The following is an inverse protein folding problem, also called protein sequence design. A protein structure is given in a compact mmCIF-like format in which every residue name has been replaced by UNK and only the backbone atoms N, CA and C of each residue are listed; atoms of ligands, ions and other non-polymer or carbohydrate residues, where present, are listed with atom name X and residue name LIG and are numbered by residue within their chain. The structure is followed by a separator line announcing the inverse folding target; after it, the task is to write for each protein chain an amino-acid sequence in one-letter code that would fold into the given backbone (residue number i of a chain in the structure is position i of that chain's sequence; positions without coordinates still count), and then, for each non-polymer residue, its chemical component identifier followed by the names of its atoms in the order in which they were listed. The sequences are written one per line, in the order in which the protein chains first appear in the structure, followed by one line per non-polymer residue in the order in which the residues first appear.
data_IF_557652615877
#
_entry.id   IF_557652615877
#
_cell.length_a   1.000
_cell.length_b   1.000
_cell.length_c   1.000
_cell.angle_alpha   90.00
_cell.angle_beta   90.00
_cell.angle_gamma   90.00
#
_symmetry.space_group_name_H-M   'P 1'
#
loop_
_entity.id
_entity.type
_entity.pdbx_description
1 polymer ?
#
# COMPACT_ATOMS: atom_id res chain seq x y z
N UNK A 1 8.77 25.52 10.03
CA UNK A 1 8.89 24.05 8.62
C UNK A 1 7.50 23.63 8.92
N UNK A 2 7.26 22.89 10.29
CA UNK A 2 5.79 22.39 10.24
C UNK A 2 4.35 23.09 10.35
N UNK A 3 4.72 24.76 10.13
CA UNK A 3 3.72 25.59 10.08
C UNK A 3 3.02 25.97 9.28
N UNK A 4 4.20 25.58 8.19
CA UNK A 4 3.71 25.69 6.23
C UNK A 4 2.16 24.54 5.79
N UNK A 5 1.00 25.09 5.53
CA UNK A 5 -0.10 24.14 5.06
C UNK A 5 0.34 22.78 3.92
N UNK A 6 1.71 23.68 3.40
CA UNK A 6 1.90 22.34 2.41
C UNK A 6 2.90 21.42 3.08
N UNK A 7 3.63 21.49 3.89
CA UNK A 7 4.49 20.63 4.45
C UNK A 7 3.16 19.67 5.55
N UNK A 8 2.63 20.06 5.99
CA UNK A 8 1.19 19.85 6.53
C UNK A 8 0.56 18.82 5.72
N UNK A 9 0.16 18.98 4.85
CA UNK A 9 -0.81 18.22 3.59
C UNK A 9 0.36 17.50 3.57
N UNK A 10 1.57 17.39 2.98
CA UNK A 10 2.26 16.17 2.73
C UNK A 10 2.33 15.07 3.75
N UNK A 11 3.10 15.69 5.31
CA UNK A 11 3.25 14.78 5.98
C UNK A 11 1.85 14.17 6.66
N UNK A 12 0.38 14.78 6.23
CA UNK A 12 -0.43 14.24 6.37
C UNK A 12 -1.03 12.66 5.26
N UNK A 13 -0.73 13.44 3.36
CA UNK A 13 -0.72 12.47 2.86
C UNK A 13 0.13 11.26 3.13
N UNK A 14 1.46 11.26 3.22
CA UNK A 14 2.24 10.00 3.76
C UNK A 14 1.48 9.80 4.71
N UNK A 15 1.34 9.83 6.02
CA UNK A 15 0.75 8.88 7.15
C UNK A 15 -0.53 8.48 6.24
N UNK A 16 -1.81 9.11 6.10
CA UNK A 16 -2.80 8.47 5.38
C UNK A 16 -2.27 7.05 4.76
N UNK A 17 -1.41 7.26 3.52
CA UNK A 17 -1.00 6.56 2.57
C UNK A 17 -0.19 5.08 3.75
N UNK A 18 0.88 5.41 4.52
CA UNK A 18 1.37 4.15 4.88
C UNK A 18 0.46 3.56 6.36
N UNK A 19 -0.62 4.35 7.18
CA UNK A 19 -1.26 3.90 7.82
C UNK A 19 -2.52 3.18 7.20
N UNK A 20 -2.96 3.41 6.02
CA UNK A 20 -4.01 2.92 5.48
C UNK A 20 -3.44 1.19 4.91
N UNK A 21 -2.45 1.34 4.20
CA UNK A 21 -1.56 0.48 3.78
C UNK A 21 -1.31 -0.69 4.89
N UNK A 22 -0.89 -0.36 6.26
CA UNK A 22 -0.20 -1.53 7.45
C UNK A 22 -1.76 -1.36 7.66
N UNK A 23 -2.88 -1.07 7.86
CA UNK A 23 -4.50 -1.19 8.14
C UNK A 23 -5.39 -2.43 7.12
N UNK A 24 -4.85 -2.11 5.97
CA UNK A 24 -5.12 -3.35 4.50
C UNK A 24 -4.65 -4.53 4.89
N UNK A 25 -2.83 -4.64 5.20
CA UNK A 25 -2.49 -5.91 5.64
C UNK A 25 -3.02 -6.30 6.80
N UNK A 26 -3.14 -5.69 7.26
CA UNK A 26 -3.34 -6.37 8.94
C UNK A 26 -4.89 -6.86 8.99
N UNK A 27 -5.97 -6.20 8.17
CA UNK A 27 -7.29 -7.11 7.90
C UNK A 27 -6.97 -8.16 7.02
N UNK A 28 -5.91 -8.34 5.91
CA UNK A 28 -5.90 -8.81 4.89
C UNK A 28 -5.53 -10.47 5.61
N UNK A 29 -4.36 -10.24 7.10
CA UNK A 29 -4.18 -11.31 8.04
C UNK A 29 -4.71 -11.71 8.75
N UNK A 30 -5.89 -11.04 9.34
CA UNK A 30 -7.25 -11.63 9.90
C UNK A 30 -8.00 -12.59 8.88
N UNK A 31 -8.24 -11.74 7.92
CA UNK A 31 -9.34 -12.75 7.27
C UNK A 31 -8.14 -13.89 6.79
N UNK A 32 -6.89 -14.34 6.54
CA UNK A 32 -6.18 -15.54 6.19
C UNK A 32 -6.80 -16.42 7.12
N UNK A 33 -6.37 -15.96 8.28
CA UNK A 33 -7.09 -16.30 9.60
C UNK A 33 -8.09 -17.53 9.94
N UNK A 34 -8.58 -16.12 9.41
CA UNK A 34 -10.43 -16.11 9.52
C UNK A 34 -10.63 -17.58 8.71
N UNK A 35 -10.28 -17.88 7.58
CA UNK A 35 -10.83 -18.85 6.29
C UNK A 35 -10.53 -19.64 6.85
N UNK A 36 -9.62 -20.33 7.98
CA UNK A 36 -9.50 -21.34 8.66
C UNK A 36 -10.30 -21.79 10.00
N UNK A 37 -10.20 -20.25 11.08
CA UNK A 37 -10.34 -20.60 12.34
C UNK A 37 -11.73 -20.37 12.89
N UNK A 38 -12.35 -19.09 12.02
CA UNK A 38 -13.60 -18.59 12.34
C UNK A 38 -15.16 -19.77 12.56
N UNK A 39 -16.09 -19.34 12.98
CA UNK A 39 -16.73 -20.61 13.78
C UNK A 39 -17.60 -21.30 13.01
N UNK A 40 -18.19 -20.28 11.96
CA UNK A 40 -19.02 -21.34 11.67
C UNK A 40 -18.48 -21.00 9.75
N UNK A 41 -19.04 -22.22 8.76
CA UNK A 41 -18.50 -22.17 7.50
C UNK A 41 -18.79 -21.65 6.70
N UNK A 42 -19.82 -20.86 6.94
CA UNK A 42 -20.43 -19.39 6.21
C UNK A 42 -19.07 -18.58 6.42
N UNK A 43 -19.13 -17.80 7.71
CA UNK A 43 -17.99 -16.86 7.76
C UNK A 43 -16.73 -17.29 7.21
N UNK A 44 -15.98 -18.52 7.44
CA UNK A 44 -14.72 -18.97 6.60
C UNK A 44 -14.52 -18.75 5.13
N UNK A 45 -16.05 -19.69 4.64
CA UNK A 45 -15.91 -18.94 3.09
C UNK A 45 -16.36 -17.41 3.00
N UNK A 46 -16.41 -16.93 3.89
CA UNK A 46 -16.75 -15.28 3.17
C UNK A 46 -15.53 -14.60 3.26
N UNK A 47 -14.66 -14.60 4.46
CA UNK A 47 -13.18 -14.83 4.61
C UNK A 47 -12.39 -14.86 3.61
N UNK A 48 -12.74 -16.30 3.06
CA UNK A 48 -11.75 -16.44 2.16
C UNK A 48 -11.84 -15.86 0.80
N UNK A 49 -13.68 -15.50 0.48
CA UNK A 49 -13.96 -14.73 -0.74
C UNK A 49 -13.63 -13.21 -0.62
N UNK A 50 -13.62 -12.61 0.57
CA UNK A 50 -13.28 -11.29 0.51
C UNK A 50 -11.60 -11.24 0.93
N UNK A 51 -10.50 -11.64 1.18
CA UNK A 51 -9.15 -12.03 1.05
C UNK A 51 -8.97 -11.76 -0.62
N UNK A 52 -9.82 -13.01 -1.17
CA UNK A 52 -9.06 -13.30 -2.35
C UNK A 52 -9.47 -12.00 -3.39
N UNK A 53 -10.21 -11.16 -2.68
CA UNK A 53 -10.91 -9.72 -3.57
C UNK A 53 -10.01 -8.84 -3.09
N UNK A 54 -8.96 -8.72 -2.07
CA UNK A 54 -8.59 -8.32 -1.51
C UNK A 54 -7.05 -7.98 -1.94
N UNK A 55 -6.59 -9.49 -1.74
CA UNK A 55 -5.41 -10.47 -2.55
C UNK A 55 -4.30 -8.96 -3.74
N UNK A 56 -4.88 -8.66 -4.31
CA UNK A 56 -4.26 -7.57 -5.38
C UNK A 56 -3.99 -6.35 -4.78
N UNK A 57 -5.76 -5.52 -4.00
CA UNK A 57 -5.79 -4.52 -3.60
C UNK A 57 -4.00 -4.49 -2.75
N UNK A 58 -4.07 -5.20 -1.54
CA UNK A 58 -2.64 -5.27 -0.38
C UNK A 58 -1.50 -5.18 -1.42
N UNK A 59 -1.21 -5.64 -2.32
CA UNK A 59 -0.07 -5.65 -3.37
C UNK A 59 0.33 -4.65 -3.95
N UNK A 60 -1.04 -4.01 -4.84
CA UNK A 60 -1.12 -2.52 -5.55
C UNK A 60 -0.27 -1.40 -4.70
N UNK A 61 -1.69 -1.27 -3.97
CA UNK A 61 -1.49 -0.15 -2.62
C UNK A 61 -0.16 0.20 -1.96
N UNK A 62 0.64 -0.27 -1.33
CA UNK A 62 1.67 -0.24 -0.70
C UNK A 62 2.94 0.00 -1.99
N UNK A 63 2.66 -0.60 -3.07
CA UNK A 63 4.01 -0.44 -4.39
C UNK A 63 3.90 0.67 -4.67
N UNK A 64 2.49 1.59 -4.82
CA UNK A 64 2.48 2.69 -5.69
C UNK A 64 2.72 3.71 -4.50
N UNK A 65 1.76 3.81 -3.83
CA UNK A 65 1.65 4.88 -2.92
C UNK A 65 3.01 5.03 -1.40
N UNK A 66 3.56 4.04 -1.51
CA UNK A 66 5.07 4.10 -0.97
C UNK A 66 6.12 4.95 -1.74
N UNK A 67 6.21 4.63 -3.30
CA UNK A 67 7.10 5.46 -3.91
C UNK A 67 6.26 6.81 -3.81
N UNK A 68 5.48 7.52 -3.74
CA UNK A 68 4.97 8.31 -3.34
C UNK A 68 5.33 9.21 -2.31
N UNK A 69 5.16 8.24 -1.41
CA UNK A 69 5.32 8.91 0.00
C UNK A 69 7.07 9.44 0.20
N UNK A 70 7.65 8.60 -0.69
CA UNK A 70 9.23 8.58 -0.19
C UNK A 70 9.46 9.71 -1.33
N UNK A 71 8.65 10.30 -1.79
CA UNK A 71 8.81 11.60 -3.31
C UNK A 71 8.19 12.57 -2.72
N UNK A 72 7.17 12.30 -1.61
CA UNK A 72 7.01 13.54 -0.57
C UNK A 72 7.71 13.40 1.10
N UNK A 73 8.66 12.68 0.84
CA UNK A 73 9.76 12.80 1.89
C UNK A 73 10.62 13.61 1.61
N UNK A 74 11.28 13.63 0.52
CA UNK A 74 12.25 13.95 -0.17
C UNK A 74 12.12 15.69 -0.67
N UNK A 75 11.08 16.30 -0.79
CA UNK A 75 10.29 16.98 -0.67
C UNK A 75 10.05 18.04 0.33
N UNK A 76 9.83 17.17 1.29
CA UNK A 76 9.64 17.73 2.82
C UNK A 76 11.34 17.91 3.25
N UNK A 77 12.25 17.18 2.64
CA UNK A 77 13.93 17.88 3.37
C UNK A 77 13.90 18.78 2.13
N UNK A 78 13.61 18.98 1.22
CA UNK A 78 14.28 19.87 0.13
C UNK A 78 15.82 19.53 -0.31
N UNK A 79 16.33 19.65 -0.38
CA UNK A 79 17.90 19.23 -1.10
C UNK A 79 18.69 18.30 -0.29
N UNK A 80 18.81 18.41 0.85
CA UNK A 80 19.17 17.58 2.24
C UNK A 80 18.15 16.15 1.84
N UNK A 81 17.32 15.87 1.36
CA UNK A 81 16.15 15.18 0.90
C UNK A 81 17.34 14.43 -0.21
N UNK A 82 18.24 14.88 -1.16
CA UNK A 82 18.79 14.17 -2.03
C UNK A 82 20.42 13.74 -1.45
N UNK A 83 20.78 14.30 -0.75
CA UNK A 83 22.38 13.60 0.23
C UNK A 83 21.96 12.23 0.55
N UNK A 84 23.01 11.04 0.31
CA UNK A 84 23.15 10.45 0.86
C UNK A 84 23.34 9.85 2.27
N UNK A 85 23.41 10.95 3.26
CA UNK A 85 23.23 10.99 4.53
C UNK A 85 21.92 10.94 5.42
N UNK A 86 20.86 11.11 4.66
CA UNK A 86 20.08 10.98 4.76
C UNK A 86 19.54 9.39 4.21
N UNK A 87 18.31 8.85 4.63
CA UNK A 87 18.19 7.56 4.21
C UNK A 87 16.92 7.63 3.56
N UNK A 88 16.42 8.97 2.85
CA UNK A 88 15.26 8.97 1.90
C UNK A 88 15.35 8.68 0.84
N UNK A 89 16.69 9.26 -0.09
CA UNK A 89 16.51 8.96 -1.36
C UNK A 89 17.63 7.16 -1.31
N UNK A 90 17.91 6.60 -0.05
CA UNK A 90 17.67 5.01 -0.94
C UNK A 90 16.20 4.49 -0.54
N UNK A 91 15.24 4.85 0.26
CA UNK A 91 14.06 4.44 0.40
C UNK A 91 13.56 4.64 -0.97
N UNK A 92 13.55 5.70 -1.71
CA UNK A 92 13.01 5.89 -2.95
C UNK A 92 12.99 5.50 -3.86
N UNK A 93 14.52 5.25 -4.34
CA UNK A 93 15.44 4.22 -5.17
C UNK A 93 15.13 2.78 -5.07
N UNK A 94 15.01 2.18 -3.73
CA UNK A 94 14.43 0.53 -3.14
C UNK A 94 13.02 0.44 -4.15
N UNK A 95 12.04 1.26 -3.09
CA UNK A 95 10.72 1.47 -3.43
C UNK A 95 10.52 1.34 -4.72
N UNK A 96 11.04 2.04 -6.06
CA UNK A 96 10.84 2.05 -7.28
C UNK A 96 10.54 0.34 -8.16
N UNK A 97 10.87 -0.47 -7.35
CA UNK A 97 11.45 -1.86 -7.82
C UNK A 97 9.45 -2.33 -7.90
N UNK A 98 9.02 -1.92 -6.89
CA UNK A 98 7.71 -2.39 -6.39
C UNK A 98 6.66 -2.21 -7.71
N UNK A 99 6.07 -1.22 -8.19
CA UNK A 99 5.41 -1.12 -8.95
C UNK A 99 5.94 -1.63 -10.51
N UNK A 100 7.17 -2.14 -10.64
CA UNK A 100 7.94 -2.50 -11.54
C UNK A 100 7.84 -3.93 -11.47
N UNK A 101 8.25 -4.76 -10.81
CA UNK A 101 8.00 -5.86 -10.80
C UNK A 101 6.93 -6.37 -11.06
N UNK A 102 6.54 -7.36 -11.74
CA UNK A 102 5.33 -8.05 -12.06
C UNK A 102 4.15 -7.68 -13.33
N UNK A 103 4.28 -6.35 -14.02
CA UNK A 103 3.18 -5.80 -14.15
C UNK A 103 2.48 -4.76 -13.65
N UNK A 104 2.87 -5.07 -12.16
CA UNK A 104 1.33 -5.08 -10.92
C UNK A 104 0.43 -4.53 -10.97
N UNK A 105 0.56 -3.51 -11.55
CA UNK A 105 -0.95 -2.52 -11.45
C UNK A 105 -1.97 -2.55 -12.28
N UNK A 106 -1.50 -3.10 -13.40
CA UNK A 106 -2.49 -3.27 -14.69
C UNK A 106 -2.97 -4.53 -14.53
N UNK A 107 -1.92 -5.40 -13.96
CA UNK A 107 -2.10 -7.13 -13.82
C UNK A 107 -2.92 -7.24 -13.20
N UNK A 108 -2.76 -6.55 -11.38
CA UNK A 108 -3.57 -6.86 -10.43
C UNK A 108 -4.82 -5.93 -10.94
N UNK A 109 -5.12 -5.09 -11.39
CA UNK A 109 -6.59 -4.28 -12.01
C UNK A 109 -7.30 -4.92 -13.18
N UNK A 110 -6.82 -6.01 -14.21
CA UNK A 110 -7.19 -7.01 -14.89
C UNK A 110 -7.66 -8.13 -13.95
N UNK A 111 -7.12 -8.32 -12.95
CA UNK A 111 -7.24 -9.56 -12.34
C UNK A 111 -8.22 -9.06 -11.10
N UNK A 112 -8.80 -8.00 -11.01
CA UNK A 112 -9.66 -7.43 -9.97
C UNK A 112 -10.64 -7.51 -10.92
N UNK A 113 -10.71 -6.65 -11.97
CA UNK A 113 -11.99 -6.69 -12.97
C UNK A 113 -12.49 -7.71 -13.72
N UNK A 114 -11.58 -8.79 -13.99
CA UNK A 114 -12.14 -9.49 -15.18
C UNK A 114 -12.52 -10.85 -14.12
N UNK A 115 -12.03 -11.32 -12.98
CA UNK A 115 -11.99 -12.47 -12.35
C UNK A 115 -12.71 -12.84 -10.68
N UNK A 116 -12.31 -11.13 -10.12
CA UNK A 116 -12.85 -10.79 -8.66
C UNK A 116 -14.33 -10.09 -9.00
N UNK A 117 -14.41 -9.11 -9.88
CA UNK A 117 -16.22 -8.75 -9.40
C UNK A 117 -16.67 -9.51 -10.79
N UNK A 118 -17.98 -10.08 -10.43
CA UNK A 118 -18.56 -10.87 -11.30
C UNK A 118 -19.67 -9.61 -12.30
N UNK A 119 -19.78 -8.89 -13.16
CA UNK A 119 -20.69 -8.00 -14.08
C UNK A 119 -22.26 -9.33 -13.52
#
# INVERSE_FOLDING_TARGET
MFESADVRRMLLTQKSYSEGALALCLYASSLKEDEKTADTECERQRAAVLLDLLAPVVQSWPSKYGCITNDLAMKILSEVGCFHDYPVEQLYRDQRINPMHEGAEVLYALDLLIKKIPL
#
